data_IF_225040129216
#
_entry.id   IF_225040129216
#
_cell.length_a   1.000
_cell.length_b   1.000
_cell.length_c   1.000
_cell.angle_alpha   90.00
_cell.angle_beta   90.00
_cell.angle_gamma   90.00
#
_symmetry.space_group_name_H-M   'P 1'
#
loop_
_entity.id
_entity.type
_entity.pdbx_description
1 polymer ?
#
# COMPACT_ATOMS: atom_id res chain seq x y z
N UNK A 1 12.04 -0.76 29.54
CA UNK A 1 13.83 -0.10 29.01
C UNK A 1 14.10 0.76 30.18
N UNK A 2 13.41 0.87 30.98
CA UNK A 2 14.54 1.60 32.43
C UNK A 2 15.03 0.98 33.73
N UNK A 3 14.84 -0.38 33.64
CA UNK A 3 15.81 -1.84 33.99
C UNK A 3 16.93 -1.83 33.14
N UNK A 4 16.89 -2.09 32.01
CA UNK A 4 17.65 -2.44 30.79
C UNK A 4 19.15 -1.57 30.81
N UNK A 5 18.52 -0.10 31.06
CA UNK A 5 19.65 1.14 31.06
C UNK A 5 20.53 0.71 32.28
N UNK A 6 20.20 0.13 33.53
CA UNK A 6 20.89 0.32 34.55
C UNK A 6 21.91 -0.70 34.65
N UNK A 7 22.24 -1.63 33.64
CA UNK A 7 22.52 -2.85 33.75
C UNK A 7 23.62 -2.80 32.54
N UNK A 8 25.31 -3.04 32.51
CA UNK A 8 25.77 -2.58 31.84
C UNK A 8 25.70 -3.43 30.40
N UNK A 9 25.96 -3.25 29.16
CA UNK A 9 26.04 -3.84 27.58
C UNK A 9 26.11 -5.37 28.30
N UNK A 10 27.46 -5.46 28.39
CA UNK A 10 28.24 -7.02 28.57
C UNK A 10 27.52 -7.66 29.95
N UNK A 11 26.65 -7.28 30.65
CA UNK A 11 26.38 -8.14 31.63
C UNK A 11 24.86 -8.44 31.24
N UNK A 12 24.05 -7.66 30.70
CA UNK A 12 23.29 -8.11 30.11
C UNK A 12 22.86 -9.04 28.72
N UNK A 13 23.94 -8.85 28.35
CA UNK A 13 23.80 -9.90 27.23
C UNK A 13 24.25 -11.39 27.03
N UNK A 14 25.09 -11.56 28.70
CA UNK A 14 25.50 -12.48 29.52
C UNK A 14 24.31 -12.86 29.85
N UNK A 15 23.40 -12.66 30.62
CA UNK A 15 21.84 -12.85 31.26
C UNK A 15 20.87 -13.70 29.71
N UNK A 16 20.96 -13.08 28.80
CA UNK A 16 19.89 -12.95 27.59
C UNK A 16 20.62 -14.53 27.41
N UNK A 17 22.00 -14.27 27.25
CA UNK A 17 22.16 -15.81 26.95
C UNK A 17 22.26 -17.13 27.71
N UNK A 18 22.50 -16.79 29.14
CA UNK A 18 21.88 -18.18 30.37
C UNK A 18 20.57 -18.23 30.32
N UNK A 19 19.95 -16.88 30.08
CA UNK A 19 18.29 -17.44 30.07
C UNK A 19 17.67 -18.26 28.82
N UNK A 20 18.76 -17.76 27.50
CA UNK A 20 18.55 -18.82 26.30
C UNK A 20 18.70 -20.26 26.10
N UNK A 21 19.85 -20.44 27.08
CA UNK A 21 20.30 -22.03 27.57
C UNK A 21 19.78 -22.21 28.62
N UNK A 22 18.73 -21.60 29.48
CA UNK A 22 18.43 -22.08 30.55
C UNK A 22 17.16 -23.02 30.86
N UNK A 23 16.57 -24.19 30.49
CA UNK A 23 14.96 -24.28 30.26
C UNK A 23 14.15 -24.26 31.58
N UNK A 24 12.77 -24.00 31.78
CA UNK A 24 12.09 -23.43 32.45
C UNK A 24 12.45 -24.35 33.85
N UNK A 25 11.94 -25.38 34.10
CA UNK A 25 12.81 -26.61 35.25
C UNK A 25 13.81 -26.16 35.62
N UNK A 26 15.13 -25.83 35.05
CA UNK A 26 16.42 -25.34 35.39
C UNK A 26 16.87 -23.87 36.26
N UNK A 27 15.55 -23.39 35.59
CA UNK A 27 15.55 -21.89 36.55
C UNK A 27 15.09 -21.59 37.93
N UNK A 28 14.19 -23.47 38.71
CA UNK A 28 14.25 -23.35 40.11
C UNK A 28 15.12 -23.29 40.78
N UNK A 29 15.99 -23.97 40.04
CA UNK A 29 17.68 -24.37 41.14
C UNK A 29 18.44 -22.96 41.40
N UNK A 30 17.76 -22.13 40.58
CA UNK A 30 18.57 -21.00 40.95
C UNK A 30 17.75 -20.19 41.82
N UNK A 31 18.43 -19.31 43.22
CA UNK A 31 18.05 -18.68 43.80
C UNK A 31 17.13 -17.77 43.49
N UNK A 32 15.89 -17.06 44.69
CA UNK A 32 14.66 -16.33 43.95
C UNK A 32 15.36 -14.94 43.07
N UNK A 33 16.43 -14.37 43.57
CA UNK A 33 16.50 -13.01 42.74
C UNK A 33 17.37 -13.21 41.65
N UNK A 34 18.39 -14.30 41.53
CA UNK A 34 18.98 -14.48 40.20
C UNK A 34 17.61 -15.42 39.43
N UNK A 35 16.71 -15.83 39.93
CA UNK A 35 15.56 -16.15 38.68
C UNK A 35 14.81 -15.07 38.22
N UNK A 36 14.57 -14.58 39.48
CA UNK A 36 13.60 -13.30 38.70
C UNK A 36 14.19 -12.19 38.03
N UNK A 37 15.20 -12.29 37.92
CA UNK A 37 16.39 -10.90 37.00
C UNK A 37 16.53 -11.71 35.92
N UNK A 38 16.62 -12.97 35.65
CA UNK A 38 16.88 -13.63 34.27
C UNK A 38 15.22 -13.90 33.79
N UNK A 39 13.97 -14.11 34.39
CA UNK A 39 12.65 -14.12 33.84
C UNK A 39 12.87 -12.65 33.70
N UNK A 40 12.61 -11.68 34.01
CA UNK A 40 12.67 -10.12 33.64
C UNK A 40 13.68 -9.50 32.47
N UNK A 41 14.73 -10.09 32.44
CA UNK A 41 15.20 -10.47 31.41
C UNK A 41 14.69 -10.55 29.91
N UNK A 42 14.19 -11.32 30.15
CA UNK A 42 14.08 -12.33 28.99
C UNK A 42 12.79 -11.86 28.69
N UNK A 43 11.74 -11.62 29.38
CA UNK A 43 10.29 -10.61 28.93
C UNK A 43 10.48 -9.71 28.62
N UNK A 44 11.94 -9.03 28.71
CA UNK A 44 12.25 -7.73 28.19
C UNK A 44 12.50 -8.19 26.97
N UNK A 45 13.48 -8.92 26.66
CA UNK A 45 13.94 -9.02 25.58
C UNK A 45 12.85 -9.75 24.38
N UNK A 46 11.93 -10.82 24.86
CA UNK A 46 11.00 -11.15 24.00
C UNK A 46 10.11 -9.66 23.42
N UNK A 47 9.76 -9.24 24.63
CA UNK A 47 9.05 -7.81 23.96
C UNK A 47 9.75 -6.77 23.22
N UNK A 48 11.17 -6.77 22.87
CA UNK A 48 12.06 -6.17 21.95
C UNK A 48 11.68 -6.95 20.96
N UNK A 49 12.18 -8.59 20.64
CA UNK A 49 11.96 -8.94 19.55
C UNK A 49 10.44 -8.90 19.40
N UNK A 50 9.53 -9.21 19.73
CA UNK A 50 8.06 -8.87 19.39
C UNK A 50 7.42 -7.60 18.78
N UNK A 51 8.10 -6.18 19.32
CA UNK A 51 7.84 -5.19 18.62
C UNK A 51 9.12 -5.38 17.51
N UNK A 52 10.47 -5.53 17.15
CA UNK A 52 10.89 -5.50 16.25
C UNK A 52 10.11 -6.49 14.67
N UNK A 53 9.85 -7.35 15.15
CA UNK A 53 7.88 -7.96 13.90
C UNK A 53 7.59 -7.42 14.14
N UNK A 54 7.08 -6.94 15.09
CA UNK A 54 5.70 -6.47 14.55
C UNK A 54 5.74 -4.91 13.75
N UNK A 55 7.18 -4.31 13.69
CA UNK A 55 7.42 -3.79 12.69
C UNK A 55 7.59 -3.76 11.42
N UNK A 56 8.10 -4.89 11.45
CA UNK A 56 8.73 -5.82 10.22
C UNK A 56 7.43 -6.22 9.38
N UNK A 57 6.48 -6.82 10.36
CA UNK A 57 5.38 -7.51 9.46
C UNK A 57 4.35 -6.08 9.28
N UNK A 58 4.75 -4.99 9.48
CA UNK A 58 3.57 -3.82 9.37
C UNK A 58 4.42 -3.14 7.41
N UNK A 59 5.56 -2.99 7.74
CA UNK A 59 6.05 -2.55 7.06
C UNK A 59 6.07 -3.28 5.66
N UNK A 60 5.84 -4.95 5.73
CA UNK A 60 5.60 -5.74 4.60
C UNK A 60 4.23 -5.94 4.37
N UNK A 61 3.53 -5.38 5.05
CA UNK A 61 1.87 -5.46 4.97
C UNK A 61 2.28 -3.91 3.87
N UNK A 62 2.19 -3.14 4.88
CA UNK A 62 2.20 -1.76 3.70
C UNK A 62 2.75 -1.94 2.33
N UNK A 63 3.90 -2.57 2.18
CA UNK A 63 4.33 -2.30 1.15
C UNK A 63 3.76 -3.60 0.15
N UNK A 64 3.43 -4.81 0.41
CA UNK A 64 2.66 -5.37 -0.55
C UNK A 64 1.57 -4.96 -0.57
N UNK A 65 0.51 -4.40 0.36
CA UNK A 65 -0.41 -3.68 -0.43
C UNK A 65 -0.62 -1.99 -1.28
N UNK A 66 0.61 -2.00 -1.53
CA UNK A 66 1.34 -0.50 -2.34
C UNK A 66 1.69 -1.31 -3.59
N UNK A 67 2.77 -2.47 -3.41
CA UNK A 67 2.66 -3.05 -4.71
C UNK A 67 1.47 -3.88 -5.50
N UNK A 68 0.53 -4.09 -4.95
CA UNK A 68 -0.90 -4.92 -5.35
C UNK A 68 -1.69 -3.79 -5.95
N UNK A 69 -1.78 -2.61 -5.13
CA UNK A 69 -2.48 -1.35 -5.85
C UNK A 69 -1.63 -1.15 -7.19
N UNK A 70 -0.07 -0.74 -7.44
CA UNK A 70 0.25 -0.54 -8.38
C UNK A 70 0.31 -1.07 -9.59
N UNK A 71 0.45 -2.86 -9.43
CA UNK A 71 0.75 -3.93 -10.54
C UNK A 71 -0.93 -3.69 -10.67
N UNK A 72 -2.25 -3.44 -10.23
CA UNK A 72 -3.26 -3.19 -10.76
C UNK A 72 -3.52 -2.09 -11.17
N UNK A 73 -3.10 -0.89 -10.87
CA UNK A 73 -2.90 0.59 -11.84
C UNK A 73 -2.48 0.03 -12.90
N UNK A 74 -1.08 -0.80 -12.64
CA UNK A 74 -0.40 -1.42 -14.29
C UNK A 74 -1.18 -1.87 -15.70
N UNK A 75 -1.86 -2.91 -14.88
CA UNK A 75 -2.81 -3.93 -15.38
C UNK A 75 -3.84 -3.05 -16.11
N UNK A 76 -4.55 -2.02 -15.39
CA UNK A 76 -5.19 -1.12 -16.46
C UNK A 76 -5.08 -0.33 -17.15
N UNK A 77 -3.85 0.15 -16.78
CA UNK A 77 -3.63 1.39 -18.13
C UNK A 77 -2.76 0.45 -19.04
N UNK A 78 -2.73 -0.94 -19.04
CA UNK A 78 -2.05 -1.96 -20.28
C UNK A 78 -3.22 -2.42 -21.15
N UNK A 79 -4.03 -2.83 -20.33
CA UNK A 79 -6.24 -3.22 -20.41
C UNK A 79 -6.38 -1.89 -21.69
N UNK A 80 -6.52 -0.44 -20.86
CA UNK A 80 -7.06 0.79 -21.37
C UNK A 80 -5.53 1.02 -22.37
N UNK A 81 -4.95 0.90 -22.80
CA UNK A 81 -3.76 1.31 -23.83
C UNK A 81 -4.45 0.33 -24.80
N UNK A 82 -4.90 -0.77 -24.86
CA UNK A 82 -5.52 -1.54 -26.42
C UNK A 82 -6.70 -0.68 -26.80
N UNK A 83 -7.10 -0.66 -25.97
CA UNK A 83 -8.74 0.21 -26.21
C UNK A 83 -8.57 1.39 -26.69
N UNK A 84 -7.38 2.01 -26.22
CA UNK A 84 -6.96 3.90 -26.62
C UNK A 84 -6.50 3.56 -28.13
N UNK A 85 -5.68 2.63 -28.48
CA UNK A 85 -5.37 2.40 -29.80
C UNK A 85 -6.23 1.96 -30.67
N UNK A 86 -7.16 1.28 -30.36
CA UNK A 86 -8.50 1.10 -31.15
C UNK A 86 -9.19 2.17 -31.62
N UNK A 87 -9.28 2.98 -30.25
CA UNK A 87 -10.20 4.01 -30.35
C UNK A 87 -9.38 5.26 -31.15
N UNK A 88 -8.66 5.69 -31.04
CA UNK A 88 -7.91 6.40 -31.65
C UNK A 88 -7.62 6.06 -33.22
N UNK A 89 -7.53 4.91 -33.54
CA UNK A 89 -7.41 4.33 -34.86
C UNK A 89 -9.07 4.20 -35.45
N UNK A 90 -9.88 3.99 -34.87
CA UNK A 90 -11.09 4.27 -35.49
C UNK A 90 -12.08 5.98 -35.49
N UNK A 91 -11.40 6.86 -34.91
CA UNK A 91 -11.09 8.21 -34.68
C UNK A 91 -10.65 8.48 -36.58
N UNK A 92 -9.05 8.41 -36.32
CA UNK A 92 -8.63 8.54 -37.64
C UNK A 92 -9.31 8.07 -38.56
N UNK A 93 -9.80 7.11 -38.74
CA UNK A 93 -10.62 6.53 -39.29
C UNK A 93 -11.82 6.57 -40.21
N UNK A 94 -12.40 7.87 -39.21
CA UNK A 94 -13.86 8.78 -39.51
C UNK A 94 -13.48 10.11 -39.43
N UNK A 95 -11.86 10.35 -39.13
CA UNK A 95 -11.65 11.32 -39.91
C UNK A 95 -11.07 11.06 -41.38
N UNK A 96 -10.93 10.28 -41.98
CA UNK A 96 -10.58 10.20 -42.85
C UNK A 96 -11.57 9.46 -43.96
N UNK A 97 -12.22 9.48 -43.50
CA UNK A 97 -14.01 8.93 -44.42
C UNK A 97 -14.51 10.70 -44.64
N UNK A 98 -14.74 11.13 -43.34
CA UNK A 98 -14.86 12.35 -43.92
C UNK A 98 -14.32 13.63 -44.38
N UNK A 99 -13.12 13.42 -44.73
CA UNK A 99 -12.30 14.35 -45.47
C UNK A 99 -12.59 13.73 -47.04
N UNK A 100 -12.38 12.38 -47.25
CA UNK A 100 -12.65 11.69 -48.23
C UNK A 100 -14.27 12.35 -48.99
N UNK A 101 -15.16 12.18 -48.07
CA UNK A 101 -16.27 12.69 -48.67
C UNK A 101 -16.73 14.14 -49.02
N UNK A 102 -15.70 15.37 -48.26
CA UNK A 102 -15.77 16.36 -48.09
C UNK A 102 -14.75 16.43 -49.60
N UNK A 103 -13.56 16.04 -50.08
CA UNK A 103 -13.02 15.89 -51.33
C UNK A 103 -13.58 15.55 -52.71
N UNK A 104 -14.13 14.64 -52.83
CA UNK A 104 -15.25 13.73 -54.01
C UNK A 104 -16.90 14.35 -53.80
N UNK A 105 -16.97 15.60 -52.63
CA UNK A 105 -18.69 16.60 -53.06
C UNK A 105 -19.46 14.84 -52.60
N UNK A 106 -19.20 14.13 -51.40
CA UNK A 106 -20.17 13.03 -51.47
C UNK A 106 -20.81 12.81 -50.51
N UNK A 107 -22.15 12.89 -49.79
CA UNK A 107 -22.91 12.49 -48.41
C UNK A 107 -21.61 12.16 -47.62
N UNK A 108 -21.34 12.76 -46.66
CA UNK A 108 -20.51 12.63 -45.41
C UNK A 108 -21.15 11.16 -44.02
N UNK A 109 -22.47 10.90 -44.17
CA UNK A 109 -23.19 10.08 -43.19
C UNK A 109 -23.23 8.66 -44.46
N UNK A 110 -23.13 8.65 -45.46
CA UNK A 110 -23.30 7.89 -46.06
C UNK A 110 -21.67 7.18 -46.44
N UNK A 111 -20.71 8.24 -46.70
CA UNK A 111 -19.21 7.69 -46.81
C UNK A 111 -18.76 7.26 -45.14
N UNK A 112 -19.53 7.97 -44.36
CA UNK A 112 -18.98 7.34 -43.15
C UNK A 112 -19.48 5.59 -42.53
N UNK A 113 -20.95 6.07 -42.67
CA UNK A 113 -21.21 4.51 -42.31
C UNK A 113 -20.84 3.00 -43.60
N UNK A 114 -20.46 3.54 -44.79
CA UNK A 114 -19.55 2.26 -45.60
C UNK A 114 -18.16 2.34 -44.86
N UNK A 115 -17.65 3.08 -44.93
CA UNK A 115 -15.85 3.22 -44.51
C UNK A 115 -15.64 2.90 -42.64
N UNK A 116 -16.56 3.13 -42.30
CA UNK A 116 -16.44 3.29 -40.55
C UNK A 116 -17.99 2.19 -40.02
N UNK A 117 -18.60 2.73 -40.43
CA UNK A 117 -20.09 1.91 -39.97
C UNK A 117 -20.49 2.67 -38.75
N UNK A 118 -22.13 3.92 -38.86
CA UNK A 118 -22.35 4.30 -38.09
C UNK A 118 -22.98 3.92 -37.07
N UNK A 119 -23.42 2.51 -36.77
CA UNK A 119 -24.14 1.93 -35.63
C UNK A 119 -22.37 1.16 -35.01
N UNK A 120 -20.89 0.82 -35.88
CA UNK A 120 -20.28 0.52 -34.74
C UNK A 120 -19.74 1.72 -34.17
N UNK A 121 -19.71 3.05 -34.58
CA UNK A 121 -19.07 4.45 -33.66
C UNK A 121 -20.11 4.53 -32.64
N UNK A 122 -21.40 4.67 -32.80
CA UNK A 122 -22.32 4.54 -31.63
C UNK A 122 -21.86 3.34 -30.33
N UNK A 123 -21.50 2.09 -31.06
CA UNK A 123 -21.58 1.41 -30.24
C UNK A 123 -20.29 1.55 -29.17
N UNK A 124 -19.54 2.22 -29.66
CA UNK A 124 -18.09 2.83 -29.07
C UNK A 124 -17.67 3.85 -28.16
N UNK A 125 -18.71 4.77 -28.16
CA UNK A 125 -19.22 6.07 -27.50
C UNK A 125 -19.20 5.76 -25.92
N UNK A 126 -19.49 4.88 -25.42
CA UNK A 126 -19.92 4.34 -23.65
C UNK A 126 -18.02 4.14 -23.10
N UNK A 127 -17.90 3.02 -24.44
CA UNK A 127 -15.95 2.64 -24.05
C UNK A 127 -15.24 4.10 -24.07
N UNK A 128 -15.09 4.81 -24.77
CA UNK A 128 -14.97 6.38 -25.11
C UNK A 128 -14.81 7.15 -24.03
N UNK A 129 -16.06 7.21 -23.70
CA UNK A 129 -17.05 8.43 -22.38
C UNK A 129 -16.17 7.49 -20.91
N UNK A 130 -16.05 6.39 -21.25
CA UNK A 130 -15.19 5.44 -19.83
C UNK A 130 -13.86 5.92 -19.65
N UNK A 131 -13.04 6.03 -21.19
CA UNK A 131 -11.68 6.34 -21.08
C UNK A 131 -11.85 7.58 -20.78
N UNK A 132 -12.46 8.56 -20.86
CA UNK A 132 -12.21 10.05 -20.47
C UNK A 132 -12.11 9.82 -18.94
N UNK A 133 -13.27 9.73 -18.29
CA UNK A 133 -13.67 9.80 -16.65
C UNK A 133 -12.34 8.48 -16.49
N UNK A 134 -11.80 7.57 -16.56
CA UNK A 134 -10.55 6.81 -16.20
C UNK A 134 -9.26 7.89 -16.21
N UNK A 135 -9.25 8.78 -16.94
CA UNK A 135 -8.21 9.58 -17.01
C UNK A 135 -7.91 10.45 -16.32
N UNK A 136 -9.27 10.98 -16.11
CA UNK A 136 -9.75 12.49 -14.69
C UNK A 136 -9.17 11.90 -13.46
N UNK A 137 -9.74 10.44 -13.18
CA UNK A 137 -9.57 10.32 -12.03
C UNK A 137 -8.60 10.59 -11.39
N UNK A 138 -9.17 10.82 -10.22
CA UNK A 138 -8.01 11.23 -9.13
C UNK A 138 -7.19 10.33 -8.63
N UNK A 139 -5.90 10.33 -8.29
CA UNK A 139 -4.91 9.33 -7.33
C UNK A 139 -5.57 9.14 -6.13
N UNK A 140 -6.35 9.67 -5.49
CA UNK A 140 -6.77 9.42 -4.35
C UNK A 140 -7.89 8.92 -4.24
N UNK A 141 -8.54 9.08 -5.53
CA UNK A 141 -9.29 7.58 -5.65
C UNK A 141 -8.80 6.35 -5.65
N UNK A 142 -7.81 5.73 -6.59
CA UNK A 142 -7.29 4.63 -6.58
C UNK A 142 -6.40 4.29 -4.72
N UNK A 143 -6.25 5.16 -4.29
CA UNK A 143 -5.60 5.19 -2.91
C UNK A 143 -6.82 4.62 -1.97
N UNK A 144 -8.28 5.41 -2.62
CA UNK A 144 -9.14 5.15 -1.47
C UNK A 144 -9.56 3.35 -1.38
N UNK A 145 -9.10 3.06 -2.11
CA UNK A 145 -9.45 1.50 -2.71
C UNK A 145 -8.51 0.51 -1.34
N UNK A 146 -7.40 0.86 -0.99
CA UNK A 146 -6.76 0.04 -0.35
C UNK A 146 -7.56 0.10 1.35
N UNK A 147 -7.67 1.44 1.18
CA UNK A 147 -7.86 2.23 2.93
C UNK A 147 -8.65 1.56 3.91
N UNK A 148 -9.82 0.83 3.19
CA UNK A 148 -10.79 -0.36 4.03
C UNK A 148 -9.53 -1.46 4.99
N UNK A 149 -8.41 -1.97 4.19
CA UNK A 149 -7.64 -3.03 4.49
C UNK A 149 -6.29 -2.30 5.18
N UNK A 150 -6.06 -1.18 4.61
CA UNK A 150 -4.90 -0.22 5.49
C UNK A 150 -5.51 -0.39 6.99
N UNK A 151 -6.59 0.17 7.06
CA UNK A 151 -7.37 0.90 8.50
C UNK A 151 -7.40 -0.18 9.28
N UNK A 152 -7.60 -1.22 8.87
CA UNK A 152 -8.22 -2.79 9.89
C UNK A 152 -7.04 -2.90 10.63
N UNK A 153 -5.82 -2.95 10.07
CA UNK A 153 -4.06 -3.03 10.84
C UNK A 153 -3.43 -2.19 11.33
N UNK A 154 -3.69 -0.45 10.07
CA UNK A 154 -2.88 0.66 11.11
C UNK A 154 -3.39 0.71 12.36
N UNK A 155 -4.65 1.05 12.28
CA UNK A 155 -5.23 1.42 13.55
C UNK A 155 -4.93 0.83 14.86
N UNK A 156 -5.09 -0.35 15.08
CA UNK A 156 -4.54 -1.23 15.81
C UNK A 156 -3.03 -1.20 15.84
N UNK A 157 -2.00 -1.20 15.34
CA UNK A 157 -0.54 -0.78 14.79
C UNK A 157 -0.11 0.25 15.38
N UNK A 158 -0.95 1.43 15.30
CA UNK A 158 -0.45 2.64 15.78
C UNK A 158 -0.89 2.78 17.03
N UNK A 159 -1.63 2.40 17.98
CA UNK A 159 -2.61 2.51 19.50
C UNK A 159 -1.35 1.69 20.04
N UNK A 160 -1.24 0.65 19.36
CA UNK A 160 0.10 -0.52 20.53
C UNK A 160 1.20 -0.04 20.68
N UNK A 161 1.88 1.19 19.43
CA UNK A 161 2.92 1.77 19.37
C UNK A 161 2.97 3.33 20.58
N UNK A 162 4.19 3.55 21.52
CA UNK A 162 3.74 5.15 21.76
C UNK A 162 5.32 5.14 20.70
N UNK A 163 4.80 6.34 19.49
CA UNK A 163 6.11 6.89 18.70
C UNK A 163 6.50 8.65 19.62
N UNK A 164 7.87 8.52 19.38
CA UNK A 164 8.59 9.67 20.15
C UNK A 164 9.36 10.05 18.74
N UNK A 165 9.79 11.35 18.78
CA UNK A 165 10.83 12.27 18.07
C UNK A 165 11.75 13.12 19.00
N UNK A 166 12.70 13.58 18.23
CA UNK A 166 13.56 14.54 18.89
C UNK A 166 13.35 16.01 18.30
N UNK A 167 12.58 16.00 17.35
CA UNK A 167 12.12 17.75 16.91
C UNK A 167 10.73 18.02 17.83
N UNK A 168 11.30 18.97 17.64
CA UNK A 168 10.60 19.97 18.77
C UNK A 168 8.88 20.20 18.27
N UNK A 169 8.59 20.42 17.35
CA UNK A 169 7.55 20.23 16.28
C UNK A 169 7.49 19.37 15.03
N UNK A 170 7.59 18.02 15.70
CA UNK A 170 7.61 16.50 14.28
C UNK A 170 6.03 16.76 13.92
N UNK A 171 5.98 17.17 12.17
CA UNK A 171 4.67 16.85 11.73
C UNK A 171 4.14 15.44 11.28
N UNK A 172 5.21 14.29 11.51
CA UNK A 172 4.96 13.06 11.33
C UNK A 172 4.18 12.76 12.55
N UNK A 173 4.53 12.91 13.80
CA UNK A 173 4.50 12.36 14.97
C UNK A 173 2.72 13.54 15.26
N UNK A 174 2.44 14.55 14.71
CA UNK A 174 1.19 14.98 14.99
C UNK A 174 0.26 14.28 13.72
N UNK A 175 0.61 14.18 12.49
CA UNK A 175 0.12 12.97 11.69
C UNK A 175 -0.71 11.67 12.22
N UNK A 176 0.64 10.83 12.76
CA UNK A 176 -0.11 10.30 13.26
C UNK A 176 -0.65 9.90 14.26
N UNK A 177 -0.64 11.34 15.41
CA UNK A 177 -1.62 11.44 16.48
C UNK A 177 -3.07 12.13 15.94
N UNK A 178 -3.17 12.09 14.72
CA UNK A 178 -4.76 12.44 13.69
C UNK A 178 -4.84 11.05 13.44
N UNK A 179 -4.21 9.91 12.81
CA UNK A 179 -4.51 8.55 11.99
C UNK A 179 -5.00 7.97 13.73
N UNK A 180 -4.25 8.24 14.99
CA UNK A 180 -4.45 7.16 16.05
C UNK A 180 -6.12 7.68 16.39
N UNK A 181 -6.76 8.51 15.69
CA UNK A 181 -8.27 8.97 16.37
C UNK A 181 -9.36 8.93 15.43
N UNK A 182 -8.74 8.58 14.15
CA UNK A 182 -9.36 8.07 12.83
C UNK A 182 -9.92 6.69 13.41
#
# INVERSE_FOLDING_TARGET
PKFQARISSGRWDQMIREGNATPAWLANDFNASRRHALIVAQAIKLGQNLTDDAVTMFIKLMGRLFSQANSRKKQRHMEGRTDTAKALRMFLDTITALQSANDYGRNALEVLDQEVGWHRLLRMKPELESMVEVNEASPLTVAAEQYATVNKYAGVFLQAFTFRSARRYDPLLAAVGMLKRL
#
